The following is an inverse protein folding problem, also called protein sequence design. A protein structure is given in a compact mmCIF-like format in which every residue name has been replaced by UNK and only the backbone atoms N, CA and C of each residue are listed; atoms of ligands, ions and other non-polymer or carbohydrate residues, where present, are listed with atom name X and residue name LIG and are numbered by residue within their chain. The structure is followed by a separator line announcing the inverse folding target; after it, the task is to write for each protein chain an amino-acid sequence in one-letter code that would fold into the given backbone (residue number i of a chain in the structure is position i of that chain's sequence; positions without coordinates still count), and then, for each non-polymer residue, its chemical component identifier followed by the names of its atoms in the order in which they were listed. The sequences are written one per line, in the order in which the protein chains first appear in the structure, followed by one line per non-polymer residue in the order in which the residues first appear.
data_IF_824579949971
#
_entry.id   IF_824579949971
#
_cell.length_a   1.000
_cell.length_b   1.000
_cell.length_c   1.000
_cell.angle_alpha   90.00
_cell.angle_beta   90.00
_cell.angle_gamma   90.00
#
_symmetry.space_group_name_H-M   'P 1'
#
loop_
_entity.id
_entity.type
_entity.pdbx_description
1 polymer ?
#
# COMPACT_ATOMS: atom_id res chain seq x y z
N UNK A 1 20.56 -4.52 -51.98
CA UNK A 1 21.40 -3.59 -51.30
C UNK A 1 21.08 -3.15 -50.06
N UNK A 2 22.10 -2.83 -48.89
CA UNK A 2 21.92 -2.48 -47.63
C UNK A 2 21.27 -3.06 -46.69
N UNK A 3 21.60 -3.20 -45.66
CA UNK A 3 23.26 -3.46 -45.03
C UNK A 3 22.81 -3.77 -43.54
N UNK A 4 23.50 -4.74 -42.81
CA UNK A 4 23.42 -5.09 -41.64
C UNK A 4 24.97 -4.27 -41.12
N UNK A 5 24.83 -3.98 -40.04
CA UNK A 5 25.47 -3.66 -38.84
C UNK A 5 25.16 -3.74 -37.52
N UNK A 6 26.27 -3.16 -36.67
CA UNK A 6 25.79 -4.19 -35.17
C UNK A 6 25.79 -2.38 -34.07
N UNK A 7 25.03 -3.52 -32.97
CA UNK A 7 24.81 -2.26 -31.88
C UNK A 7 26.07 -2.54 -31.11
N UNK A 8 27.14 -1.30 -30.80
CA UNK A 8 28.31 -1.03 -30.21
C UNK A 8 28.26 -1.04 -28.65
N UNK A 9 28.42 -2.69 -28.19
CA UNK A 9 29.04 -2.66 -26.65
C UNK A 9 30.25 -2.05 -26.28
N UNK A 10 30.28 -1.18 -25.58
CA UNK A 10 31.51 -0.28 -24.83
C UNK A 10 31.08 0.63 -24.78
N UNK A 11 31.33 1.06 -23.23
CA UNK A 11 32.26 2.03 -22.18
C UNK A 11 31.65 2.22 -20.77
N UNK A 12 32.28 1.21 -19.93
CA UNK A 12 32.39 1.69 -18.59
C UNK A 12 33.28 2.82 -18.57
N UNK A 13 32.87 4.21 -18.15
CA UNK A 13 33.45 5.46 -16.97
C UNK A 13 32.61 5.21 -15.76
N UNK A 14 33.49 5.66 -14.73
CA UNK A 14 33.30 5.86 -13.20
C UNK A 14 33.04 6.96 -12.94
N UNK A 15 32.00 7.02 -12.16
CA UNK A 15 31.39 8.39 -11.41
C UNK A 15 32.43 8.35 -10.04
N UNK A 16 33.31 9.17 -9.95
CA UNK A 16 33.81 9.73 -8.34
C UNK A 16 32.79 10.32 -7.84
N UNK A 17 32.55 9.54 -6.77
CA UNK A 17 32.32 10.94 -5.35
C UNK A 17 31.79 12.38 -5.82
N UNK A 18 31.10 12.99 -5.43
CA UNK A 18 30.49 14.05 -4.84
C UNK A 18 29.66 14.03 -4.47
N UNK A 19 29.47 14.86 -3.25
CA UNK A 19 28.92 14.86 -1.92
C UNK A 19 27.96 16.39 -1.76
N UNK A 20 26.82 16.42 -1.78
CA UNK A 20 26.00 17.45 -1.06
C UNK A 20 26.57 19.46 -2.03
N UNK A 21 25.94 19.49 -2.47
CA UNK A 21 26.24 21.02 -2.93
C UNK A 21 24.87 20.85 -3.36
N UNK A 22 23.90 22.89 -2.68
CA UNK A 22 22.92 23.22 -2.82
C UNK A 22 22.38 23.16 -4.29
N UNK A 23 21.48 22.56 -4.77
CA UNK A 23 20.35 23.16 -6.20
C UNK A 23 19.64 23.87 -5.36
N UNK A 24 19.85 25.04 -4.92
CA UNK A 24 19.09 26.45 -5.46
C UNK A 24 18.63 26.75 -6.91
N UNK A 25 17.70 26.29 -7.39
CA UNK A 25 16.93 26.72 -8.86
C UNK A 25 16.67 25.09 -9.86
N UNK A 26 15.70 24.49 -9.59
CA UNK A 26 14.88 23.76 -10.21
C UNK A 26 13.54 23.88 -9.85
N UNK A 27 12.49 24.35 -10.40
CA UNK A 27 11.45 24.33 -10.39
C UNK A 27 10.47 23.64 -11.14
N UNK A 28 10.67 22.11 -9.53
CA UNK A 28 9.73 20.87 -9.85
C UNK A 28 9.31 20.64 -8.70
N UNK A 29 8.52 20.55 -8.63
CA UNK A 29 7.08 20.13 -7.68
C UNK A 29 7.68 19.07 -6.75
N UNK A 30 8.93 18.49 -6.50
CA UNK A 30 9.40 17.29 -5.84
C UNK A 30 9.99 17.46 -4.25
N UNK A 31 9.09 18.12 -3.72
CA UNK A 31 9.96 18.49 -2.60
C UNK A 31 9.82 17.60 -1.76
N UNK A 32 10.17 16.32 -1.46
CA UNK A 32 10.38 15.62 -0.63
C UNK A 32 10.68 16.21 0.89
N UNK A 33 9.73 15.76 1.81
CA UNK A 33 9.87 16.27 3.13
C UNK A 33 11.54 15.68 3.45
N UNK A 34 12.53 16.25 3.86
CA UNK A 34 13.87 15.77 4.07
C UNK A 34 14.16 15.54 5.08
N UNK A 35 14.28 14.04 5.61
CA UNK A 35 14.42 13.76 6.57
C UNK A 35 15.53 14.19 7.63
N UNK A 36 15.87 13.67 8.97
CA UNK A 36 16.65 14.31 10.31
C UNK A 36 18.25 13.72 9.56
N UNK A 37 17.91 12.77 8.37
CA UNK A 37 19.37 11.81 7.96
C UNK A 37 19.73 12.77 6.53
N UNK A 38 19.37 13.35 5.88
CA UNK A 38 19.16 14.44 5.11
C UNK A 38 20.71 15.12 4.97
N UNK A 39 21.82 15.40 3.81
CA UNK A 39 23.09 15.97 4.12
C UNK A 39 24.06 15.39 5.50
N UNK A 40 23.54 14.14 6.06
CA UNK A 40 24.37 13.67 7.07
C UNK A 40 25.31 12.32 6.51
N UNK A 41 26.79 12.26 6.92
CA UNK A 41 27.61 11.25 6.80
C UNK A 41 27.48 10.11 7.53
N UNK A 42 26.28 9.24 6.51
CA UNK A 42 25.99 7.78 6.80
C UNK A 42 26.54 7.05 7.55
N UNK A 43 28.26 7.23 8.08
CA UNK A 43 29.40 6.48 8.54
C UNK A 43 29.50 7.06 9.75
N UNK A 44 28.76 8.33 9.93
CA UNK A 44 29.15 8.78 11.37
C UNK A 44 27.80 8.12 12.34
N UNK A 45 28.62 8.35 13.67
CA UNK A 45 27.57 7.76 14.77
C UNK A 45 26.16 7.06 14.35
N UNK A 46 25.78 7.07 14.93
CA UNK A 46 23.90 6.00 14.40
C UNK A 46 23.43 6.78 13.37
N UNK A 47 23.75 7.03 12.26
CA UNK A 47 23.06 7.53 10.85
C UNK A 47 22.85 6.69 9.73
N UNK A 48 23.16 5.47 10.40
CA UNK A 48 23.10 3.90 9.48
C UNK A 48 21.16 3.77 9.95
N UNK A 49 21.26 4.56 10.84
CA UNK A 49 19.85 4.45 11.88
C UNK A 49 18.62 4.07 10.25
N UNK A 50 18.90 5.64 9.32
CA UNK A 50 18.21 5.58 8.02
C UNK A 50 17.79 4.59 7.47
N UNK A 51 18.80 3.45 6.99
CA UNK A 51 18.62 2.13 6.22
C UNK A 51 17.43 1.53 7.17
N UNK A 52 17.66 1.35 8.60
CA UNK A 52 16.74 0.89 9.43
C UNK A 52 15.16 1.46 9.51
N UNK A 53 15.27 2.36 9.20
CA UNK A 53 14.00 3.28 9.47
C UNK A 53 13.32 3.04 7.99
N UNK A 54 14.18 2.80 6.91
CA UNK A 54 13.63 2.89 5.48
C UNK A 54 12.90 1.24 5.37
N UNK A 55 13.35 0.58 6.40
CA UNK A 55 12.50 -1.24 6.02
C UNK A 55 11.49 -0.96 6.86
N UNK A 56 11.39 -0.20 7.82
CA UNK A 56 10.48 -0.63 8.59
C UNK A 56 9.78 0.73 8.68
N UNK A 57 9.79 1.47 7.89
CA UNK A 57 8.53 2.42 7.12
C UNK A 57 7.86 1.57 5.93
N UNK A 58 8.71 0.81 5.09
CA UNK A 58 8.21 0.34 4.68
C UNK A 58 7.02 -0.52 4.65
N UNK A 59 6.14 -0.75 5.90
CA UNK A 59 5.24 -1.45 6.14
C UNK A 59 4.03 -0.46 6.17
N UNK A 60 4.18 0.73 6.78
CA UNK A 60 2.99 1.51 6.55
C UNK A 60 3.02 1.86 5.14
N UNK A 61 3.51 2.36 3.89
CA UNK A 61 3.80 2.13 2.72
C UNK A 61 3.04 1.38 2.57
N UNK A 62 3.16 -0.02 2.52
CA UNK A 62 2.39 -1.04 1.86
C UNK A 62 1.13 -1.08 2.75
N UNK A 63 0.75 -0.46 3.91
CA UNK A 63 -0.82 -0.45 4.36
C UNK A 63 -1.62 0.66 3.46
N UNK A 64 -0.92 1.74 3.37
CA UNK A 64 -1.52 2.73 2.89
C UNK A 64 -1.84 1.83 1.27
N UNK A 65 -0.70 1.22 0.65
CA UNK A 65 -1.46 1.14 -1.06
C UNK A 65 -2.53 -0.50 -0.93
N UNK A 66 -2.46 -1.03 0.15
CA UNK A 66 -3.32 -2.14 0.48
C UNK A 66 -4.90 -1.37 0.45
N UNK A 67 -4.65 -0.61 1.33
CA UNK A 67 -5.76 0.24 1.70
C UNK A 67 -6.79 1.41 0.34
N UNK A 68 -5.42 1.82 -0.37
CA UNK A 68 -5.97 2.55 -1.66
C UNK A 68 -6.49 1.61 -2.58
N UNK A 69 -6.12 0.25 -3.04
CA UNK A 69 -6.56 -0.98 -3.40
C UNK A 69 -8.42 -1.11 -3.62
N UNK A 70 -7.86 -1.57 -2.03
CA UNK A 70 -9.02 -1.74 -1.36
C UNK A 70 -10.15 -0.60 -1.55
N UNK A 71 -10.35 0.31 -1.46
CA UNK A 71 -10.81 1.44 -1.30
C UNK A 71 -11.12 1.70 -3.18
N UNK A 72 -10.53 1.14 -4.03
CA UNK A 72 -11.02 1.59 -5.40
C UNK A 72 -11.71 0.16 -5.73
N UNK A 73 -11.76 -0.75 -5.08
CA UNK A 73 -12.26 -2.04 -5.15
C UNK A 73 -14.17 -2.14 -4.81
N UNK A 74 -13.64 -1.13 -3.68
CA UNK A 74 -14.81 -0.97 -2.94
C UNK A 74 -16.29 -0.13 -3.77
N UNK A 75 -15.17 0.90 -4.12
CA UNK A 75 -16.02 1.67 -5.06
C UNK A 75 -16.42 1.17 -6.13
N UNK A 76 -15.83 0.24 -7.06
CA UNK A 76 -16.39 -0.86 -8.12
C UNK A 76 -17.54 -1.31 -7.89
N UNK A 77 -17.46 -2.13 -6.45
CA UNK A 77 -18.60 -2.70 -5.99
C UNK A 77 -20.04 -2.18 -5.36
N UNK A 78 -19.90 -0.61 -5.30
CA UNK A 78 -21.04 0.36 -4.83
C UNK A 78 -21.49 0.38 -6.25
N UNK A 79 -20.81 0.84 -7.59
CA UNK A 79 -21.33 1.09 -8.51
C UNK A 79 -22.05 0.21 -9.42
N UNK A 80 -21.61 -1.56 -9.12
CA UNK A 80 -22.61 -2.41 -9.09
C UNK A 80 -23.53 -2.37 -8.85
N UNK A 81 -23.67 -2.20 -7.42
CA UNK A 81 -25.09 -2.09 -6.83
C UNK A 81 -25.93 -0.94 -7.05
N UNK A 82 -25.55 0.32 -7.51
CA UNK A 82 -26.53 1.32 -8.26
C UNK A 82 -26.85 1.12 -9.62
N UNK A 83 -26.05 0.34 -10.23
CA UNK A 83 -26.52 -0.15 -11.60
C UNK A 83 -28.18 -1.31 -10.95
N UNK A 84 -27.15 -1.76 -10.25
CA UNK A 84 -28.60 -3.05 -10.18
C UNK A 84 -30.02 -2.46 -9.46
N UNK A 85 -29.89 -1.62 -8.63
CA UNK A 85 -31.11 -0.79 -8.54
C UNK A 85 -31.25 0.13 -8.99
N UNK A 86 -31.04 0.57 -10.06
CA UNK A 86 -31.50 1.51 -11.12
C UNK A 86 -32.35 0.33 -11.69
N UNK A 87 -31.71 -0.73 -12.64
CA UNK A 87 -32.37 -1.91 -13.42
C UNK A 87 -33.76 -2.67 -12.37
N UNK A 88 -33.93 -2.58 -11.07
CA UNK A 88 -35.11 -3.08 -10.66
C UNK A 88 -36.14 -1.58 -10.82
N UNK A 89 -35.38 -0.64 -10.72
CA UNK A 89 -36.70 0.41 -10.59
C UNK A 89 -37.21 0.54 -12.01
N UNK A 90 -36.19 0.62 -13.00
CA UNK A 90 -37.00 1.29 -14.46
C UNK A 90 -37.62 -0.35 -14.93
N UNK A 91 -37.22 -1.30 -14.71
CA UNK A 91 -37.90 -2.81 -14.82
C UNK A 91 -39.20 -2.51 -14.23
N UNK A 92 -39.67 -2.50 -13.44
CA UNK A 92 -40.88 -1.96 -12.32
C UNK A 92 -42.26 -1.17 -13.21
N UNK A 93 -41.13 0.39 -13.59
CA UNK A 93 -41.61 1.05 -14.03
C UNK A 93 -42.10 0.67 -15.16
N UNK A 94 -41.75 0.31 -16.31
CA UNK A 94 -41.36 -0.50 -17.83
C UNK A 94 -42.50 -1.16 -17.95
N UNK A 95 -42.92 -2.43 -16.85
CA UNK A 95 -43.56 -3.48 -15.97
C UNK A 95 -45.21 -2.68 -16.28
N UNK A 96 -45.04 -1.84 -15.13
CA UNK A 96 -46.57 -1.17 -15.39
C UNK A 96 -47.01 0.35 -16.26
N UNK A 97 -46.62 0.35 -16.88
CA UNK A 97 -46.79 0.65 -17.94
C UNK A 97 -47.79 0.17 -18.82
N UNK A 98 -49.05 1.02 -19.36
CA UNK A 98 -50.47 -0.06 -19.75
C UNK A 98 -50.07 -0.78 -20.80
N UNK A 99 -50.37 -1.41 -21.36
CA UNK A 99 -50.26 -2.02 -22.67
C UNK A 99 -51.08 -1.26 -23.68
N UNK A 100 -52.07 0.01 -23.32
CA UNK A 100 -52.26 1.07 -24.31
C UNK A 100 -51.00 1.73 -25.00
N UNK A 101 -49.93 2.10 -24.32
CA UNK A 101 -49.34 3.02 -24.52
C UNK A 101 -47.90 1.96 -24.78
N UNK A 102 -46.94 0.92 -24.04
CA UNK A 102 -45.90 0.32 -24.78
C UNK A 102 -46.38 -1.14 -24.66
N UNK A 103 -45.93 -2.07 -26.09
CA UNK A 103 -46.57 -3.46 -25.68
C UNK A 103 -46.02 -4.19 -26.63
N UNK A 104 -46.37 -5.37 -26.05
CA UNK A 104 -45.64 -6.84 -27.34
C UNK A 104 -44.07 -6.58 -27.36
N UNK A 105 -43.58 -6.26 -28.45
CA UNK A 105 -42.03 -6.81 -28.92
C UNK A 105 -41.03 -5.46 -28.82
N UNK A 106 -41.59 -4.12 -28.80
CA UNK A 106 -40.77 -3.04 -28.23
C UNK A 106 -40.78 -2.89 -27.03
N UNK A 107 -42.01 -3.45 -26.07
CA UNK A 107 -41.87 -3.13 -24.87
C UNK A 107 -40.80 -4.05 -24.25
N UNK A 108 -40.67 -5.43 -25.31
CA UNK A 108 -40.11 -6.44 -25.02
C UNK A 108 -38.22 -5.82 -24.94
N UNK A 109 -38.18 -5.42 -26.12
CA UNK A 109 -36.83 -4.53 -26.64
C UNK A 109 -36.31 -3.75 -25.26
N UNK A 110 -37.16 -2.70 -25.19
CA UNK A 110 -37.06 -2.00 -23.90
C UNK A 110 -36.77 -2.50 -22.55
N UNK A 111 -37.46 -3.48 -22.36
CA UNK A 111 -37.16 -4.07 -20.78
C UNK A 111 -35.76 -5.05 -21.00
N UNK A 112 -35.17 -5.28 -22.41
CA UNK A 112 -34.10 -6.04 -22.71
C UNK A 112 -32.65 -5.23 -22.48
N UNK A 113 -32.99 -3.68 -23.10
CA UNK A 113 -31.71 -2.88 -22.60
C UNK A 113 -31.76 -2.86 -21.60
N UNK A 114 -33.10 -1.90 -20.48
CA UNK A 114 -33.07 -1.86 -18.74
C UNK A 114 -32.14 -2.96 -18.55
N UNK A 115 -32.07 -4.04 -18.60
CA UNK A 115 -31.47 -5.01 -17.88
C UNK A 115 -30.13 -5.25 -18.21
N UNK A 116 -29.50 -4.93 -19.25
CA UNK A 116 -28.08 -4.39 -19.28
C UNK A 116 -26.97 -4.26 -18.33
N UNK A 117 -27.51 -3.07 -17.02
CA UNK A 117 -26.81 -2.05 -16.70
C UNK A 117 -26.67 -3.53 -15.44
N UNK A 118 -27.34 -4.50 -15.67
CA UNK A 118 -27.47 -5.67 -14.40
C UNK A 118 -26.33 -6.51 -14.88
N UNK A 119 -26.13 -6.80 -15.77
CA UNK A 119 -24.78 -7.68 -16.53
C UNK A 119 -23.75 -7.15 -16.63
N UNK A 120 -23.83 -5.92 -16.87
CA UNK A 120 -22.08 -5.42 -16.53
C UNK A 120 -22.26 -4.98 -14.72
N UNK A 121 -22.93 -4.92 -13.88
CA UNK A 121 -22.93 -5.58 -12.84
C UNK A 121 -22.06 -6.63 -12.31
N UNK A 122 -22.93 -7.74 -12.71
CA UNK A 122 -21.98 -8.86 -12.57
C UNK A 122 -21.08 -8.90 -12.85
N UNK A 123 -20.02 -8.37 -14.11
CA UNK A 123 -19.35 -8.56 -14.64
C UNK A 123 -18.23 -7.75 -13.80
N UNK A 124 -18.46 -6.30 -13.34
CA UNK A 124 -17.46 -5.90 -12.56
C UNK A 124 -17.64 -6.15 -11.01
N UNK A 125 -18.58 -7.21 -10.43
CA UNK A 125 -18.28 -7.70 -9.07
C UNK A 125 -17.24 -8.78 -9.77
N UNK A 126 -17.34 -9.64 -10.82
CA UNK A 126 -16.25 -10.69 -10.99
C UNK A 126 -14.75 -10.23 -11.18
N UNK A 127 -14.72 -8.68 -11.96
CA UNK A 127 -13.20 -8.11 -11.51
C UNK A 127 -12.55 -7.98 -10.22
N UNK A 128 -13.83 -7.57 -9.34
CA UNK A 128 -13.52 -7.00 -8.19
C UNK A 128 -13.11 -8.18 -6.91
N UNK A 129 -13.94 -9.25 -7.29
CA UNK A 129 -12.81 -10.76 -6.81
C UNK A 129 -11.76 -10.83 -7.27
N UNK A 130 -11.62 -10.71 -8.85
CA UNK A 130 -10.03 -10.87 -9.42
C UNK A 130 -9.47 -9.68 -8.63
N UNK A 131 -9.66 -8.61 -8.25
CA UNK A 131 -9.02 -7.98 -7.50
C UNK A 131 -8.60 -8.03 -6.22
N UNK A 132 -9.48 -8.18 -5.48
CA UNK A 132 -8.91 -8.85 -4.49
C UNK A 132 -8.61 -9.82 -4.32
N UNK A 133 -8.53 -10.82 -4.91
CA UNK A 133 -6.98 -12.25 -4.87
C UNK A 133 -5.72 -11.07 -4.90
N UNK A 134 -5.80 -9.94 -5.71
CA UNK A 134 -3.78 -9.37 -5.69
C UNK A 134 -3.70 -8.76 -4.69
N UNK A 135 -4.87 -8.20 -4.03
CA UNK A 135 -4.99 -7.67 -2.46
C UNK A 135 -4.30 -8.41 -1.62
N UNK A 136 -5.28 -10.16 -1.38
CA UNK A 136 -4.83 -10.55 -0.57
C UNK A 136 -3.85 -11.24 -0.54
N UNK A 137 -2.97 -11.69 -1.54
CA UNK A 137 -1.60 -11.98 -2.18
C UNK A 137 -0.64 -11.03 -1.45
N UNK A 138 -0.68 -9.23 -1.78
CA UNK A 138 -0.06 -8.50 -1.52
C UNK A 138 0.12 -8.73 0.23
N UNK A 139 -1.31 -8.61 0.63
CA UNK A 139 -1.60 -8.68 2.23
C UNK A 139 -0.68 -9.58 2.91
N UNK A 140 -0.54 -11.03 2.34
CA UNK A 140 -0.19 -12.00 2.91
C UNK A 140 1.35 -11.57 2.78
N UNK A 141 2.13 -11.25 1.56
CA UNK A 141 3.26 -11.05 1.40
C UNK A 141 3.86 -10.08 2.36
N UNK A 142 2.96 -8.74 3.08
CA UNK A 142 3.24 -7.56 3.78
C UNK A 142 3.12 -7.98 5.26
N UNK A 143 2.31 -9.18 5.37
CA UNK A 143 2.18 -9.98 6.86
C UNK A 143 3.08 -11.05 6.99
N UNK A 144 4.06 -11.75 6.18
CA UNK A 144 5.28 -12.61 6.13
C UNK A 144 6.40 -11.73 6.75
N UNK A 145 6.44 -10.74 5.66
CA UNK A 145 7.57 -9.60 5.53
C UNK A 145 7.85 -8.90 6.96
N UNK A 146 6.38 -8.22 7.86
CA UNK A 146 6.75 -7.50 8.62
C UNK A 146 5.49 -8.28 9.92
N UNK A 147 6.22 -8.71 10.86
CA UNK A 147 6.09 -9.23 12.11
C UNK A 147 5.45 -8.62 13.18
N UNK A 148 4.66 -8.86 13.85
CA UNK A 148 4.05 -8.01 15.31
C UNK A 148 5.40 -8.50 15.95
N UNK A 149 5.94 -7.38 16.54
CA UNK A 149 6.83 -7.26 17.88
C UNK A 149 5.73 -7.54 19.04
N UNK A 150 5.86 -8.68 19.92
CA UNK A 150 4.54 -8.90 21.34
C UNK A 150 4.89 -7.76 22.55
N UNK A 151 5.92 -7.01 22.12
CA UNK A 151 5.88 -6.24 23.21
C UNK A 151 6.29 -4.40 22.71
N UNK A 152 6.27 -4.38 21.64
CA UNK A 152 6.05 -3.11 20.74
C UNK A 152 4.85 -2.77 19.71
N UNK A 153 4.20 -1.74 19.97
CA UNK A 153 3.16 -0.85 19.20
C UNK A 153 4.23 -1.02 17.67
N UNK A 154 3.10 -1.54 16.56
CA UNK A 154 3.65 -1.48 15.35
C UNK A 154 4.65 -2.49 14.97
N UNK A 155 4.38 -2.78 13.29
CA UNK A 155 5.13 -4.22 12.86
C UNK A 155 5.78 -3.18 12.22
N UNK A 156 7.62 -4.31 12.59
CA UNK A 156 8.72 -3.90 11.78
C UNK A 156 8.70 -4.76 10.74
N UNK A 157 10.01 -4.61 9.98
CA UNK A 157 10.65 -5.57 8.78
C UNK A 157 11.01 -6.85 9.58
N UNK A 158 11.13 -7.70 9.41
CA UNK A 158 11.88 -9.07 9.98
C UNK A 158 13.18 -9.26 10.35
N UNK A 159 14.09 -8.55 9.49
CA UNK A 159 15.14 -8.43 9.22
C UNK A 159 16.11 -6.81 10.16
N UNK A 160 14.94 -6.00 10.43
CA UNK A 160 15.61 -5.45 11.30
C UNK A 160 16.42 -5.42 12.43
N UNK A 161 15.86 -6.38 13.23
CA UNK A 161 17.01 -6.38 14.34
C UNK A 161 18.09 -6.76 13.99
N UNK A 162 18.19 -7.84 12.78
CA UNK A 162 19.48 -8.57 12.54
C UNK A 162 20.38 -7.41 12.05
N UNK A 163 19.99 -6.81 10.70
CA UNK A 163 20.77 -5.62 10.42
C UNK A 163 21.19 -4.23 11.43
N UNK A 164 20.45 -4.04 12.87
CA UNK A 164 21.11 -3.43 13.65
C UNK A 164 21.82 -3.72 14.61
N UNK A 165 21.94 -5.49 14.92
CA UNK A 165 23.14 -5.81 15.43
C UNK A 165 23.89 -5.89 14.44
N UNK A 166 24.10 -5.92 13.59
CA UNK A 166 25.37 -6.03 12.50
C UNK A 166 25.70 -4.64 12.23
N UNK A 167 25.23 -3.66 12.41
CA UNK A 167 26.07 -2.25 12.36
C UNK A 167 26.62 -1.90 13.62
N UNK A 168 25.55 -2.53 14.65
CA UNK A 168 26.46 -2.00 15.76
C UNK A 168 27.45 -2.45 16.19
N UNK A 169 27.99 -3.89 15.79
CA UNK A 169 28.88 -4.68 15.72
C UNK A 169 29.82 -4.46 15.52
N UNK A 170 29.56 -3.75 14.12
CA UNK A 170 30.62 -3.08 13.31
C UNK A 170 31.00 -1.74 13.11
N UNK A 171 30.51 -1.05 14.08
CA UNK A 171 30.51 0.24 15.01
C UNK A 171 31.24 -0.02 16.31
N UNK A 172 30.83 -0.44 16.95
CA UNK A 172 31.72 -1.27 18.59
C UNK A 172 33.27 -0.63 18.34
N UNK A 173 34.01 -1.17 17.44
CA UNK A 173 35.31 -0.88 17.69
C UNK A 173 35.96 0.61 17.20
N UNK A 174 35.54 1.32 16.30
CA UNK A 174 35.67 2.74 15.71
C UNK A 174 34.98 2.84 16.77
N UNK A 175 34.04 3.26 17.86
CA UNK A 175 33.81 3.84 18.78
C UNK A 175 34.72 3.94 19.73
N UNK A 176 34.96 2.84 20.32
CA UNK A 176 35.96 2.53 21.31
C UNK A 176 36.89 3.34 21.08
N UNK A 177 37.53 3.14 19.90
CA UNK A 177 39.00 3.91 19.56
C UNK A 177 38.67 5.47 19.57
N UNK A 178 37.49 6.21 19.05
CA UNK A 178 37.06 7.18 18.86
C UNK A 178 36.74 7.89 20.63
N UNK A 179 36.10 6.96 21.64
CA UNK A 179 36.39 7.88 22.41
C UNK A 179 37.89 7.73 23.13
N UNK A 180 38.79 7.04 23.22
CA UNK A 180 39.61 6.56 23.63
C UNK A 180 40.32 8.40 23.31
N UNK A 181 40.36 8.75 21.56
CA UNK A 181 40.89 10.05 21.24
C UNK A 181 40.80 10.95 21.45
N UNK A 182 39.33 11.28 21.92
CA UNK A 182 38.76 11.98 22.60
C UNK A 182 38.96 12.23 24.39
N UNK A 183 38.91 11.67 24.60
CA UNK A 183 39.66 11.10 26.39
C UNK A 183 41.21 12.13 26.08
N UNK A 184 41.86 11.55 25.27
CA UNK A 184 43.35 11.91 24.56
C UNK A 184 43.71 13.24 24.60
N UNK A 185 42.55 13.84 23.85
CA UNK A 185 42.23 15.18 23.74
C UNK A 185 42.08 16.23 24.45
N UNK A 186 41.15 15.51 25.48
CA UNK A 186 41.00 16.30 27.13
C UNK A 186 42.33 16.47 28.15
N UNK A 187 43.06 15.57 27.86
CA UNK A 187 44.29 15.15 28.59
C UNK A 187 44.94 15.88 28.36
N UNK A 188 45.53 16.27 26.81
CA UNK A 188 46.34 17.04 25.97
C UNK A 188 46.47 18.60 26.48
N UNK A 189 44.93 18.54 26.27
CA UNK A 189 44.36 20.50 26.81
C UNK A 189 45.06 20.50 28.07
N UNK A 190 44.30 19.73 29.10
CA UNK A 190 44.83 20.06 30.40
C UNK A 190 46.61 19.80 30.78
N UNK A 191 46.81 19.11 30.04
CA UNK A 191 48.83 19.17 29.99
C UNK A 191 48.88 20.35 29.35
N UNK A 192 48.35 21.21 28.46
CA UNK A 192 48.93 22.07 28.08
C UNK A 192 49.16 23.29 28.51
N UNK A 193 47.88 23.31 29.37
CA UNK A 193 47.26 24.42 30.27
C UNK A 193 48.23 24.28 31.69
N UNK A 194 48.30 23.17 32.15
CA UNK A 194 49.50 22.81 33.29
C UNK A 194 51.05 23.56 32.92
N UNK A 195 51.42 23.05 31.62
CA UNK A 195 52.78 23.95 31.59
C UNK A 195 52.91 24.81 31.02
N UNK A 196 51.72 25.44 30.30
CA UNK A 196 51.91 26.78 30.37
C UNK A 196 51.67 27.75 31.79
N UNK A 197 51.03 27.16 33.01
CA UNK A 197 50.89 27.73 34.41
C UNK A 197 52.91 27.34 34.93
N UNK A 198 53.01 26.41 34.09
CA UNK A 198 54.40 25.86 34.73
C UNK A 198 55.44 26.97 34.40
N UNK A 199 55.31 27.66 33.37
CA UNK A 199 56.16 28.05 32.58
C UNK A 199 56.06 29.47 32.75
N UNK A 200 54.66 30.11 33.26
CA UNK A 200 54.71 31.56 33.96
C UNK A 200 55.25 31.76 35.07
N UNK A 201 55.22 30.37 36.38
CA UNK A 201 55.45 30.07 37.59
C UNK A 201 57.12 30.00 37.41
N UNK A 202 57.93 29.58 36.69
CA UNK A 202 59.39 29.88 36.16
C UNK A 202 59.57 31.28 35.70
N UNK A 203 58.74 32.03 35.08
CA UNK A 203 59.07 33.63 34.47
C UNK A 203 58.86 34.31 35.73
N UNK A 204 57.80 34.15 36.22
CA UNK A 204 57.69 35.08 37.59
C UNK A 204 59.29 34.96 38.31
N UNK A 205 59.73 33.66 39.09
CA UNK A 205 60.60 33.13 39.62
C UNK A 205 61.82 33.78 38.69
N UNK A 206 62.13 33.88 38.12
CA UNK A 206 63.47 34.18 37.42
C UNK A 206 63.23 35.61 37.33
N UNK A 207 62.46 36.40 37.40
CA UNK A 207 62.34 38.13 37.23
C UNK A 207 62.18 38.35 39.24
N UNK A 208 62.16 37.64 39.82
CA UNK A 208 61.80 37.94 40.68
C UNK A 208 63.92 37.89 41.71
N UNK A 209 64.46 39.25 42.23
CA UNK A 209 65.71 39.37 42.82
C UNK A 209 65.41 38.44 43.78
N UNK A 210 64.77 38.11 44.69
CA UNK A 210 64.72 37.52 46.09
C UNK A 210 64.76 35.94 45.73
N UNK A 211 64.70 35.40 44.65
CA UNK A 211 64.28 34.34 44.39
C UNK A 211 66.08 33.17 44.79
N UNK A 212 65.85 32.22 45.34
CA UNK A 212 66.98 31.29 45.59
C UNK A 212 67.27 30.30 44.00
N UNK A 213 68.11 29.96 44.34
CA UNK A 213 68.84 28.97 43.14
C UNK A 213 67.88 27.54 43.34
N UNK A 214 67.85 27.13 44.56
CA UNK A 214 67.09 26.09 44.91
C UNK A 214 65.44 26.48 44.27
N UNK A 215 64.71 27.64 44.82
CA UNK A 215 63.22 27.73 44.28
C UNK A 215 63.54 27.09 42.56
N UNK A 216 64.58 28.10 42.25
CA UNK A 216 64.46 28.14 40.62
C UNK A 216 64.63 26.41 40.20
N UNK A 217 65.67 25.95 40.51
CA UNK A 217 65.89 24.76 40.31
C UNK A 217 64.68 24.07 40.44
N UNK A 218 63.97 23.91 42.07
CA UNK A 218 62.56 22.99 41.69
C UNK A 218 61.28 23.63 40.71
N UNK A 219 60.83 24.68 40.35
CA UNK A 219 59.82 25.26 39.30
C UNK A 219 60.41 24.41 37.86
N UNK A 220 62.04 24.65 37.47
CA UNK A 220 62.35 24.32 36.37
C UNK A 220 61.78 22.69 36.16
N UNK A 221 62.34 22.03 37.59
CA UNK A 221 61.95 21.00 37.52
C UNK A 221 60.70 19.90 37.18
N UNK A 222 59.37 20.99 37.84
CA UNK A 222 58.19 21.00 37.46
C UNK A 222 57.80 20.92 36.30
N UNK A 223 58.06 22.43 35.53
CA UNK A 223 58.11 22.31 33.89
C UNK A 223 58.69 21.47 33.74
N UNK A 224 59.89 21.07 33.20
CA UNK A 224 59.79 19.89 32.63
C UNK A 224 59.29 18.50 32.72
N UNK A 225 59.01 17.87 33.83
CA UNK A 225 57.90 17.29 34.29
C UNK A 225 56.71 17.17 33.29
N UNK A 226 55.99 18.63 33.66
CA UNK A 226 54.35 19.11 32.49
C UNK A 226 55.34 18.31 30.79
N UNK A 227 55.91 18.99 30.81
CA UNK A 227 56.87 18.84 29.23
C UNK A 227 56.73 17.39 28.92
N UNK A 228 57.53 16.73 29.46
CA UNK A 228 57.32 15.29 29.37
C UNK A 228 56.19 14.78 29.51
N UNK A 229 55.24 15.01 30.49
CA UNK A 229 54.04 14.36 30.31
C UNK A 229 52.89 15.05 29.26
N UNK A 230 53.54 16.25 28.33
CA UNK A 230 52.37 16.52 27.49
C UNK A 230 53.19 15.87 25.98
N UNK A 231 54.38 15.59 25.81
CA UNK A 231 55.06 14.86 25.08
C UNK A 231 54.48 13.30 24.79
N UNK A 232 54.63 12.40 26.02
CA UNK A 232 53.83 11.35 25.74
C UNK A 232 52.73 11.50 25.51
N UNK A 233 51.52 12.33 26.51
CA UNK A 233 50.12 12.48 25.80
C UNK A 233 50.08 12.35 23.76
N UNK A 234 51.29 13.45 23.40
CA UNK A 234 50.82 13.83 22.15
C UNK A 234 51.80 12.68 21.37
N UNK A 235 52.62 11.55 21.96
CA UNK A 235 52.75 10.19 21.49
C UNK A 235 51.62 9.34 21.38
N UNK A 236 50.56 9.29 22.33
CA UNK A 236 50.07 8.35 22.61
C UNK A 236 48.70 8.98 21.87
N UNK A 237 48.93 9.88 20.92
CA UNK A 237 47.75 10.53 20.49
C UNK A 237 47.58 10.44 18.88
N UNK A 238 49.13 10.37 18.40
CA UNK A 238 49.49 10.10 17.19
C UNK A 238 49.29 8.56 16.89
N UNK A 239 49.66 7.71 17.63
CA UNK A 239 49.21 6.25 17.61
C UNK A 239 47.69 5.71 17.39
N UNK A 240 46.90 6.61 18.54
CA UNK A 240 45.61 6.19 18.39
C UNK A 240 45.21 7.10 17.54
N UNK A 241 45.34 8.01 16.71
CA UNK A 241 45.11 8.86 15.34
C UNK A 241 45.44 7.93 14.35
N UNK A 242 46.50 7.10 14.17
CA UNK A 242 46.61 5.92 13.01
C UNK A 242 45.34 4.90 13.61
N UNK A 243 45.42 4.27 14.68
CA UNK A 243 44.72 3.18 15.07
C UNK A 243 43.26 3.53 13.90
N UNK A 244 42.63 4.91 14.68
CA UNK A 244 41.34 4.92 14.18
C UNK A 244 41.26 5.24 12.92
N UNK A 245 42.03 5.91 11.86
CA UNK A 245 42.00 5.29 10.77
C UNK A 245 42.00 4.03 10.05
N UNK A 246 42.29 3.24 10.64
CA UNK A 246 42.53 1.73 10.19
C UNK A 246 41.36 1.54 10.47
N UNK A 247 40.52 1.58 12.14
CA UNK A 247 39.71 0.89 12.55
C UNK A 247 38.24 1.80 11.42
N UNK A 248 38.34 3.03 10.71
CA UNK A 248 37.64 3.66 10.25
C UNK A 248 37.77 3.12 8.83
N UNK A 249 38.65 2.69 8.24
CA UNK A 249 38.67 1.85 7.03
C UNK A 249 37.84 0.31 7.14
N UNK A 250 37.96 0.01 8.23
CA UNK A 250 37.46 -1.45 8.45
C UNK A 250 35.96 -1.38 9.03
N UNK A 251 35.42 -0.20 9.68
CA UNK A 251 34.22 -0.20 9.50
C UNK A 251 33.37 0.21 8.44
N UNK A 252 34.19 1.55 7.80
CA UNK A 252 33.40 1.94 6.06
C UNK A 252 33.48 0.73 5.16
N UNK A 253 34.30 -0.55 5.19
CA UNK A 253 34.01 -1.51 4.45
C UNK A 253 32.77 -3.12 4.56
N UNK A 254 32.72 -2.74 6.31
CA UNK A 254 31.77 -3.90 7.54
C UNK A 254 30.09 -2.91 6.89
N UNK A 255 30.36 -2.08 7.14
CA UNK A 255 28.82 -0.78 6.72
C UNK A 255 28.64 -1.30 5.42
N UNK A 256 29.46 -1.03 4.92
CA UNK A 256 28.99 -0.72 3.01
C UNK A 256 28.87 -1.91 2.60
N UNK A 257 28.72 -3.18 3.25
CA UNK A 257 28.53 -4.65 2.79
C UNK A 257 27.10 -4.79 3.58
N UNK A 258 26.87 -4.04 4.65
CA UNK A 258 25.33 -4.53 6.01
C UNK A 258 24.40 -3.52 4.64
N UNK A 259 25.25 -2.12 3.99
CA UNK A 259 24.25 -1.57 3.63
C UNK A 259 23.75 -2.09 2.10
N UNK A 260 24.77 -2.88 1.75
CA UNK A 260 24.25 -3.43 0.54
C UNK A 260 23.07 -4.80 0.65
N UNK A 261 23.22 -5.46 1.68
CA UNK A 261 22.58 -6.18 2.14
C UNK A 261 20.62 -5.16 2.27
N UNK A 262 20.79 -4.17 2.94
CA UNK A 262 19.83 -3.57 2.88
C UNK A 262 19.14 -3.16 1.58
N UNK A 263 20.26 -3.34 0.56
CA UNK A 263 19.57 -2.52 -0.46
C UNK A 263 18.51 -3.66 -1.34
N UNK A 264 19.46 -4.85 -0.98
CA UNK A 264 18.83 -6.24 -1.79
C UNK A 264 17.41 -6.21 -0.86
N UNK A 265 16.83 -5.88 -0.11
CA UNK A 265 15.83 -6.55 1.35
C UNK A 265 14.87 -5.09 0.20
N UNK A 266 15.41 -3.99 0.37
CA UNK A 266 14.41 -2.45 -0.49
C UNK A 266 14.36 -2.90 -1.62
N UNK A 267 14.99 -3.31 -2.48
CA UNK A 267 14.54 -3.76 -4.34
C UNK A 267 13.91 -4.90 -4.28
N UNK A 268 13.86 -6.21 -3.48
CA UNK A 268 12.74 -6.97 -3.12
C UNK A 268 11.71 -6.65 -2.97
N UNK A 269 11.01 -5.03 -2.07
CA UNK A 269 10.09 -4.73 -1.72
C UNK A 269 9.45 -3.81 -3.13
N UNK A 270 10.12 -3.30 -3.21
CA UNK A 270 9.94 -1.90 -5.02
C UNK A 270 9.65 -2.83 -5.93
N UNK A 271 9.91 -4.03 -6.17
CA UNK A 271 9.86 -5.26 -7.08
C UNK A 271 8.42 -5.94 -6.79
N UNK A 272 8.54 -5.89 -6.04
CA UNK A 272 6.70 -6.79 -5.47
C UNK A 272 5.59 -5.97 -5.43
N UNK A 273 5.86 -4.40 -5.32
CA UNK A 273 5.15 -3.50 -5.59
C UNK A 273 4.87 -2.97 -6.85
N UNK A 274 6.04 -3.27 -7.61
CA UNK A 274 6.13 -3.10 -8.97
C UNK A 274 4.93 -4.09 -9.62
N UNK A 275 5.25 -5.76 -9.59
CA UNK A 275 4.42 -6.58 -9.78
C UNK A 275 3.18 -6.62 -9.35
N UNK A 276 2.62 -5.83 -8.14
CA UNK A 276 1.74 -5.80 -7.38
C UNK A 276 0.56 -4.93 -8.67
N UNK A 277 1.14 -3.96 -8.88
CA UNK A 277 0.64 -3.00 -9.77
C UNK A 277 0.48 -3.75 -10.68
N UNK A 278 1.11 -4.54 -11.73
CA UNK A 278 0.76 -4.98 -13.07
C UNK A 278 0.04 -5.76 -12.60
N UNK A 279 -0.14 -6.81 -11.82
CA UNK A 279 -1.01 -7.59 -11.24
C UNK A 279 -2.68 -6.92 -11.48
N UNK A 280 -2.82 -6.12 -10.41
CA UNK A 280 -3.96 -5.33 -10.04
C UNK A 280 -4.37 -4.73 -11.30
N UNK A 281 -3.68 -4.01 -11.97
CA UNK A 281 -3.86 -3.09 -13.61
C UNK A 281 -4.46 -4.94 -14.49
N UNK A 282 -3.98 -5.92 -14.53
CA UNK A 282 -4.56 -6.73 -15.19
C UNK A 282 -6.03 -7.33 -14.31
N UNK A 283 -6.30 -7.60 -13.76
CA UNK A 283 -7.16 -8.14 -12.69
C UNK A 283 -8.76 -6.88 -12.76
N UNK A 284 -8.12 -5.61 -13.09
CA UNK A 284 -9.20 -4.77 -13.57
C UNK A 284 -9.42 -4.41 -15.02
N UNK A 285 -8.69 -5.05 -15.80
CA UNK A 285 -9.40 -4.98 -16.84
C UNK A 285 -8.49 -6.48 -17.38
N UNK A 286 -9.83 -7.97 -17.49
CA UNK A 286 -9.51 -8.99 -17.54
C UNK A 286 -9.66 -9.42 -19.35
N UNK A 287 -8.76 -10.52 -19.99
CA UNK A 287 -9.49 -10.63 -21.24
C UNK A 287 -11.08 -11.12 -21.18
N UNK A 288 -10.99 -11.84 -20.35
CA UNK A 288 -12.66 -11.90 -20.06
C UNK A 288 -13.73 -11.32 -19.71
N UNK A 289 -13.36 -10.59 -19.30
CA UNK A 289 -13.85 -9.06 -18.71
C UNK A 289 -14.58 -8.46 -20.31
N UNK A 290 -13.36 -8.32 -21.13
CA UNK A 290 -13.42 -7.37 -22.42
C UNK A 290 -14.61 -8.03 -23.77
N UNK A 291 -14.09 -9.68 -23.41
CA UNK A 291 -15.08 -10.50 -24.52
C UNK A 291 -16.29 -10.32 -23.96
N UNK A 292 -16.85 -10.51 -22.19
CA UNK A 292 -17.99 -10.43 -21.87
C UNK A 292 -19.06 -8.98 -21.62
N UNK A 293 -18.02 -8.15 -21.99
CA UNK A 293 -18.51 -6.70 -22.65
C UNK A 293 -18.87 -6.83 -23.88
N UNK A 294 -18.51 -7.27 -24.45
CA UNK A 294 -18.71 -7.16 -26.12
C UNK A 294 -19.82 -7.90 -26.30
N UNK A 295 -19.39 -9.13 -26.26
CA UNK A 295 -20.77 -10.25 -26.42
C UNK A 295 -21.88 -9.30 -25.54
N UNK A 296 -22.23 -8.85 -24.61
CA UNK A 296 -23.08 -8.01 -23.72
C UNK A 296 -24.12 -7.44 -24.78
N UNK A 297 -23.28 -6.09 -25.32
CA UNK A 297 -23.59 -5.31 -26.53
C UNK A 297 -24.26 -6.23 -27.92
N UNK A 298 -23.06 -7.16 -28.26
CA UNK A 298 -23.49 -7.56 -29.78
C UNK A 298 -24.56 -8.40 -29.19
N UNK A 299 -25.21 -9.08 -28.75
CA UNK A 299 -25.92 -10.05 -28.05
C UNK A 299 -27.29 -9.19 -28.25
N UNK A 300 -27.39 -8.45 -27.53
CA UNK A 300 -28.47 -7.10 -27.08
C UNK A 300 -28.93 -6.68 -28.83
N UNK A 301 -27.57 -6.47 -29.72
CA UNK A 301 -27.85 -6.02 -30.51
C UNK A 301 -28.65 -6.43 -31.62
N UNK A 302 -28.08 -7.91 -31.75
CA UNK A 302 -28.64 -8.78 -32.46
C UNK A 302 -30.30 -9.07 -31.82
N UNK A 303 -30.50 -9.55 -30.43
CA UNK A 303 -32.03 -9.33 -30.27
C UNK A 303 -32.85 -8.39 -30.59
N UNK A 304 -32.30 -7.23 -30.02
CA UNK A 304 -33.59 -5.95 -30.23
C UNK A 304 -33.97 -5.85 -32.35
N UNK A 305 -32.70 -5.68 -32.83
CA UNK A 305 -32.60 -5.96 -34.44
C UNK A 305 -33.78 -7.18 -34.83
N UNK A 306 -33.58 -8.19 -34.34
CA UNK A 306 -33.98 -9.57 -34.72
C UNK A 306 -35.35 -9.44 -34.30
N UNK A 307 -35.76 -9.52 -33.08
CA UNK A 307 -37.18 -9.27 -32.41
C UNK A 307 -38.15 -8.28 -32.20
N UNK A 308 -37.49 -7.16 -32.30
CA UNK A 308 -38.56 -6.10 -32.20
C UNK A 308 -39.22 -6.00 -33.74
N UNK A 309 -40.29 -5.79 -33.59
CA UNK A 309 -41.17 -5.84 -35.22
C UNK A 309 -42.53 -5.13 -34.93
N UNK A 310 -42.23 -3.54 -35.72
CA UNK A 310 -43.57 -2.81 -35.22
C UNK A 310 -44.35 -3.57 -36.15
N UNK A 311 -44.69 -4.22 -37.09
CA UNK A 311 -45.31 -4.60 -37.55
C UNK A 311 -46.13 -5.88 -36.72
N UNK A 312 -45.34 -6.52 -36.05
CA UNK A 312 -46.22 -7.49 -34.98
C UNK A 312 -46.64 -6.86 -33.68
N UNK A 313 -46.15 -5.58 -33.50
CA UNK A 313 -46.87 -4.65 -32.37
C UNK A 313 -47.95 -3.86 -33.30
N UNK A 314 -47.88 -3.47 -34.07
CA UNK A 314 -49.16 -2.91 -34.63
C UNK A 314 -50.70 -3.78 -34.89
N UNK A 315 -50.40 -5.20 -35.03
CA UNK A 315 -51.23 -6.25 -35.10
C UNK A 315 -51.49 -6.80 -34.06
N UNK A 316 -50.74 -7.03 -33.14
CA UNK A 316 -51.31 -7.23 -31.86
C UNK A 316 -51.86 -5.95 -31.53
N UNK A 317 -51.84 -4.58 -31.30
CA UNK A 317 -53.02 -3.94 -31.03
C UNK A 317 -53.97 -3.60 -31.52
N UNK A 318 -54.22 -4.05 -33.19
CA UNK A 318 -55.25 -3.95 -33.93
C UNK A 318 -55.77 -5.24 -33.38
N UNK A 319 -55.88 -6.76 -32.70
CA UNK A 319 -56.04 -7.77 -32.52
C UNK A 319 -56.73 -7.42 -30.95
N UNK A 320 -56.01 -6.38 -29.77
CA UNK A 320 -56.17 -6.46 -28.22
C UNK A 320 -58.02 -6.09 -28.48
N UNK A 321 -58.00 -4.90 -29.53
CA UNK A 321 -59.12 -3.72 -29.43
C UNK A 321 -59.80 -3.90 -30.32
N UNK A 322 -59.65 -5.42 -31.24
CA UNK A 322 -60.91 -6.25 -32.09
C UNK A 322 -61.39 -5.19 -33.16
N UNK A 323 -60.59 -4.30 -33.80
CA UNK A 323 -60.44 -3.64 -34.77
C UNK A 323 -60.17 -4.34 -36.42
N UNK A 324 -60.50 -5.27 -35.97
CA UNK A 324 -60.26 -6.61 -37.21
C UNK A 324 -60.92 -6.80 -38.22
N UNK A 325 -61.37 -5.92 -38.88
CA UNK A 325 -62.18 -5.24 -40.12
C UNK A 325 -61.07 -6.16 -41.56
N UNK A 326 -62.18 -6.22 -42.48
CA UNK A 326 -61.30 -6.59 -44.05
C UNK A 326 -60.10 -6.32 -44.15
N UNK A 327 -59.60 -4.86 -43.80
CA UNK A 327 -58.28 -4.29 -44.35
C UNK A 327 -56.98 -4.85 -43.53
N UNK A 328 -57.44 -5.23 -42.28
CA UNK A 328 -56.43 -5.66 -41.77
C UNK A 328 -56.27 -7.81 -41.89
N UNK A 329 -57.20 -7.90 -42.62
CA UNK A 329 -56.89 -9.42 -43.26
C UNK A 329 -55.90 -9.30 -44.55
N UNK A 330 -56.16 -8.26 -44.86
CA UNK A 330 -54.91 -8.03 -46.16
C UNK A 330 -53.69 -7.94 -45.95
N UNK A 331 -53.62 -7.18 -44.79
CA UNK A 331 -52.19 -6.72 -44.45
C UNK A 331 -51.38 -8.42 -43.66
N UNK A 332 -51.96 -8.90 -43.52
CA UNK A 332 -51.41 -10.30 -42.93
C UNK A 332 -51.45 -11.22 -43.87
N UNK A 333 -52.39 -11.53 -44.71
CA UNK A 333 -52.23 -12.20 -45.81
C UNK A 333 -50.55 -12.07 -46.56
N UNK A 334 -50.23 -11.09 -46.76
CA UNK A 334 -48.98 -10.03 -47.64
C UNK A 334 -47.29 -10.81 -46.55
N UNK A 335 -47.48 -11.18 -45.32
CA UNK A 335 -46.71 -11.50 -44.95
C UNK A 335 -46.41 -13.02 -44.88
N UNK A 336 -46.87 -13.79 -45.45
CA UNK A 336 -46.71 -15.10 -45.51
C UNK A 336 -46.76 -16.25 -46.75
N UNK A 337 -46.19 -15.07 -47.55
CA UNK A 337 -45.89 -15.19 -49.44
C UNK A 337 -44.03 -15.09 -49.76
N UNK A 338 -43.46 -14.57 -48.59
CA UNK A 338 -41.88 -14.95 -48.58
C UNK A 338 -41.23 -16.12 -48.09
N UNK A 339 -41.99 -17.40 -48.29
CA UNK A 339 -41.12 -18.72 -48.02
C UNK A 339 -41.06 -19.27 -49.31
N UNK A 340 -39.97 -19.37 -50.31
CA UNK A 340 -39.79 -19.99 -51.38
C UNK A 340 -39.29 -21.27 -50.93
N UNK A 341 -40.04 -22.19 -51.27
CA UNK A 341 -39.69 -23.73 -51.80
C UNK A 341 -38.27 -24.35 -51.50
N UNK A 342 -38.10 -25.36 -50.46
CA UNK A 342 -37.18 -26.65 -50.53
C UNK A 342 -38.05 -28.26 -50.02
N UNK A 343 -38.04 -28.74 -51.20
CA UNK A 343 -38.81 -29.66 -50.92
C UNK A 343 -37.85 -30.74 -50.19
N UNK A 344 -38.80 -31.80 -49.30
CA UNK A 344 -39.13 -33.18 -49.71
C UNK A 344 -39.96 -34.37 -49.36
N UNK A 345 -40.28 -34.92 -50.21
CA UNK A 345 -41.33 -35.93 -50.49
C UNK A 345 -41.02 -36.84 -48.96
N UNK A 346 -41.96 -37.50 -48.55
CA UNK A 346 -41.87 -38.70 -47.89
C UNK A 346 -43.56 -39.28 -47.32
N UNK A 347 -44.14 -40.48 -47.91
CA UNK A 347 -45.66 -40.70 -47.88
C UNK A 347 -45.60 -41.44 -46.79
N UNK A 348 -46.55 -41.18 -45.76
CA UNK A 348 -47.68 -42.69 -46.17
C UNK A 348 -49.12 -42.95 -45.41
N UNK A 349 -50.07 -42.83 -45.94
CA UNK A 349 -51.38 -43.80 -45.11
C UNK A 349 -51.90 -43.70 -44.01
N UNK A 350 -53.50 -42.83 -44.05
CA UNK A 350 -53.89 -43.10 -43.29
C UNK A 350 -54.09 -44.73 -42.42
N UNK A 351 -54.89 -44.84 -41.44
CA UNK A 351 -55.85 -45.56 -41.40
C UNK A 351 -56.02 -45.34 -39.29
N UNK A 352 -57.67 -45.17 -39.20
CA UNK A 352 -58.51 -44.81 -38.12
C UNK A 352 -59.07 -46.52 -37.38
N UNK A 353 -58.76 -46.70 -36.53
CA UNK A 353 -59.42 -47.20 -35.45
C UNK A 353 -59.46 -46.50 -34.10
N UNK A 354 -60.49 -46.54 -33.57
CA UNK A 354 -61.31 -47.23 -32.25
C UNK A 354 -60.78 -47.97 -31.29
N UNK A 355 -61.32 -47.51 -29.98
CA UNK A 355 -61.48 -48.75 -29.35
C UNK A 355 -60.70 -48.52 -28.12
N UNK A 356 -61.26 -48.07 -26.93
CA UNK A 356 -61.48 -48.43 -25.48
C UNK A 356 -59.89 -48.77 -24.04
N UNK A 357 -60.38 -48.67 -22.85
CA UNK A 357 -60.08 -48.48 -21.53
C UNK A 357 -58.76 -48.19 -20.66
N UNK A 358 -58.44 -48.31 -20.12
CA UNK A 358 -58.49 -47.71 -18.66
C UNK A 358 -58.25 -47.29 -17.92
N UNK A 359 -58.69 -46.17 -17.06
CA UNK A 359 -57.76 -45.87 -15.53
C UNK A 359 -56.40 -45.93 -14.97
N UNK A 360 -56.67 -44.65 -14.36
CA UNK A 360 -55.76 -45.21 -12.98
C UNK A 360 -55.97 -43.29 -12.36
N UNK A 361 -56.36 -43.41 -11.60
CA UNK A 361 -56.70 -42.11 -10.15
C UNK A 361 -55.56 -42.42 -9.40
N UNK A 362 -54.99 -41.07 -9.08
CA UNK A 362 -54.00 -41.34 -7.83
C UNK A 362 -54.31 -38.98 -7.26
N UNK A 363 -55.34 -39.11 -6.40
CA UNK A 363 -55.29 -37.86 -5.50
C UNK A 363 -54.12 -37.65 -4.70
N UNK A 364 -53.52 -36.79 -4.41
CA UNK A 364 -53.20 -36.08 -2.85
C UNK A 364 -53.22 -34.19 -3.24
N UNK A 365 -54.40 -34.28 -2.15
CA UNK A 365 -55.32 -33.33 -1.48
C UNK A 365 -53.63 -32.70 -0.21
N UNK A 366 -53.13 -31.48 0.05
CA UNK A 366 -52.78 -31.11 1.26
C UNK A 366 -52.22 -29.26 1.12
N UNK A 367 -52.67 -28.13 1.19
CA UNK A 367 -53.79 -27.90 2.42
C UNK A 367 -52.99 -26.89 2.97
N UNK A 368 -53.19 -25.21 2.22
CA UNK A 368 -53.45 -24.11 2.75
C UNK A 368 -54.13 -23.68 3.81
N UNK A 369 -53.10 -23.27 5.20
CA UNK A 369 -53.56 -22.34 5.86
C UNK A 369 -53.72 -20.90 5.70
N UNK A 370 -54.61 -20.45 6.23
CA UNK A 370 -54.69 -18.83 5.97
C UNK A 370 -54.61 -18.34 7.04
N UNK A 371 -53.65 -17.17 7.54
CA UNK A 371 -54.65 -16.35 8.35
C UNK A 371 -54.67 -15.07 8.58
N UNK A 372 -55.94 -14.77 8.34
CA UNK A 372 -55.94 -12.80 8.41
C UNK A 372 -54.94 -12.19 9.22
N UNK A 373 -54.81 -10.77 8.91
CA UNK A 373 -55.21 -9.51 8.78
C UNK A 373 -54.63 -9.29 10.68
N UNK A 374 -54.41 -8.17 10.53
CA UNK A 374 -55.00 -6.42 10.90
C UNK A 374 -54.31 -5.54 11.16
N UNK A 375 -54.93 -4.21 10.84
CA UNK A 375 -54.35 -2.94 10.80
C UNK A 375 -53.74 -2.07 11.64
N UNK A 376 -52.71 -1.19 11.25
CA UNK A 376 -53.08 0.15 11.36
C UNK A 376 -51.83 1.62 10.72
N UNK A 377 -52.85 2.12 10.91
CA UNK A 377 -52.31 4.12 10.34
C UNK A 377 -51.14 4.43 10.41
N UNK A 378 -50.91 5.48 9.27
CA UNK A 378 -50.81 6.51 9.30
C UNK A 378 -49.18 7.64 10.11
N UNK A 379 -48.34 7.92 9.72
CA UNK A 379 -48.27 9.16 9.92
C UNK A 379 -46.91 10.13 9.12
N UNK A 380 -45.98 9.95 8.00
CA UNK A 380 -45.68 11.36 8.20
C UNK A 380 -45.99 12.57 8.22
N UNK A 381 -45.12 13.70 8.52
CA UNK A 381 -44.05 14.66 8.21
C UNK A 381 -42.97 14.97 8.19
N UNK A 382 -42.02 15.50 7.40
CA UNK A 382 -41.43 16.97 7.62
C UNK A 382 -40.66 17.42 8.15
N UNK A 383 -39.09 17.76 7.57
CA UNK A 383 -38.53 18.98 7.59
C UNK A 383 -37.96 19.42 8.78
N UNK A 384 -36.96 20.67 8.89
CA UNK A 384 -35.57 21.01 7.76
C UNK A 384 -34.72 21.59 8.96
N UNK A 385 -33.90 21.91 7.83
CA UNK A 385 -32.66 22.99 7.75
C UNK A 385 -31.56 23.35 9.23
N UNK A 386 -30.69 23.21 9.29
CA UNK A 386 -29.49 24.23 8.97
C UNK A 386 -28.88 24.96 10.33
N UNK A 387 -27.49 24.83 10.66
CA UNK A 387 -26.79 26.00 10.72
C UNK A 387 -26.07 26.08 12.14
N UNK A 388 -24.91 26.01 12.41
CA UNK A 388 -23.70 26.87 12.32
C UNK A 388 -23.36 27.29 14.00
N UNK A 389 -22.17 27.33 14.08
CA UNK A 389 -21.51 27.82 15.25
C UNK A 389 -21.13 27.88 16.84
N UNK A 390 -20.84 27.65 17.42
CA UNK A 390 -19.59 28.51 18.25
C UNK A 390 -18.96 27.71 18.51
N UNK A 391 -17.20 28.11 18.71
CA UNK A 391 -16.26 28.14 19.26
C UNK A 391 -16.34 28.13 20.84
N UNK A 392 -16.01 27.72 21.96
CA UNK A 392 -15.82 28.38 23.38
C UNK A 392 -14.15 27.31 23.35
N UNK A 393 -12.89 28.46 23.58
CA UNK A 393 -11.76 28.57 24.11
C UNK A 393 -11.67 27.92 25.70
N UNK A 394 -11.05 27.06 26.28
CA UNK A 394 -10.93 27.52 28.12
C UNK A 394 -9.36 27.06 28.16
N UNK A 395 -8.25 27.99 28.45
CA UNK A 395 -7.61 27.74 28.92
C UNK A 395 -7.38 27.93 30.51
N UNK A 396 -6.70 27.31 31.18
CA UNK A 396 -6.04 27.50 32.13
C UNK A 396 -5.60 26.15 33.12
N UNK A 397 -4.67 26.01 33.94
CA UNK A 397 -2.95 26.78 34.00
C UNK A 397 -2.69 25.93 35.14
N UNK A 398 -1.15 25.07 35.17
CA UNK A 398 -0.50 25.10 36.41
C UNK A 398 -0.74 24.26 37.57
N UNK A 399 0.21 23.31 37.51
CA UNK A 399 0.99 23.08 38.36
C UNK A 399 2.37 22.13 38.78
N UNK A 400 3.61 22.72 38.48
CA UNK A 400 4.62 21.79 39.54
C UNK A 400 4.53 21.12 40.19
N UNK A 401 5.37 20.17 40.73
CA UNK A 401 6.39 19.60 41.73
C UNK A 401 6.80 18.70 41.31
N UNK A 402 8.38 18.83 41.43
CA UNK A 402 9.37 18.05 41.89
C UNK A 402 9.49 17.16 43.30
N UNK A 403 9.80 15.59 42.69
CA UNK A 403 10.72 14.67 44.03
C UNK A 403 11.60 14.02 43.37
N UNK A 404 12.65 14.39 43.64
CA UNK A 404 13.86 13.22 43.82
C UNK A 404 13.84 12.04 45.03
N UNK A 405 14.17 11.03 44.59
CA UNK A 405 14.37 9.91 46.23
C UNK A 405 15.12 9.25 45.16
N UNK A 406 16.87 9.48 45.65
CA UNK A 406 17.47 8.30 45.65
C UNK A 406 17.52 7.41 46.49
N UNK A 407 18.13 6.39 46.31
CA UNK A 407 18.51 5.81 47.13
C UNK A 407 19.22 4.04 46.83
N UNK A 408 20.65 4.25 46.94
CA UNK A 408 21.13 2.93 46.79
C UNK A 408 21.49 1.90 47.81
N UNK A 409 22.05 0.53 46.79
CA UNK A 409 22.52 -0.54 47.94
C UNK A 409 22.11 -2.02 48.06
N UNK A 410 22.85 -2.78 46.73
CA UNK A 410 23.42 -3.59 46.86
C UNK A 410 23.28 -5.04 47.27
N UNK A 411 23.63 -6.72 47.39
CA UNK A 411 23.35 -7.13 46.29
C UNK A 411 23.22 -8.86 46.75
N UNK A 412 22.57 -9.64 45.85
CA UNK A 412 22.28 -10.88 46.16
C UNK A 412 22.99 -11.71 45.19
N UNK A 413 24.23 -12.41 44.91
CA UNK A 413 24.20 -13.94 44.88
C UNK A 413 23.65 -15.46 43.73
N UNK A 414 24.54 -15.16 43.23
CA UNK A 414 24.49 -16.69 42.13
C UNK A 414 23.18 -17.27 42.40
N UNK A 415 23.12 -18.09 40.82
CA UNK A 415 23.17 -19.25 40.53
C UNK A 415 23.36 -19.72 39.17
N UNK A 416 24.28 -20.68 38.85
CA UNK A 416 24.75 -21.50 37.75
C UNK A 416 23.55 -22.57 37.79
N UNK A 417 23.31 -22.51 35.94
CA UNK A 417 22.66 -24.03 35.97
C UNK A 417 23.21 -23.99 34.41
N UNK A 418 24.29 -24.91 34.04
CA UNK A 418 25.07 -25.62 33.06
C UNK A 418 24.03 -26.75 33.49
N UNK A 419 23.96 -27.50 32.02
CA UNK A 419 23.96 -28.77 31.67
C UNK A 419 22.56 -28.91 29.99
N UNK A 420 23.23 -28.92 28.93
CA UNK A 420 23.40 -30.18 27.98
C UNK A 420 22.07 -30.17 26.86
N UNK A 421 22.02 -29.83 25.79
CA UNK A 421 22.67 -30.74 24.92
C UNK A 421 21.86 -32.00 24.68
N UNK A 422 21.04 -31.71 23.62
CA UNK A 422 21.18 -32.98 22.18
C UNK A 422 21.25 -31.79 21.32
#
# INVERSE_FOLDING_TARGET
MRGTAPMNMGACIGFRETLAANRSGATNNDHYPLNQYAGKNFFEDENYRAALERLDGGYQISIDFIDWMQEYCDNEREQARNCIAYVEKWTTRIKQQSSVVSYHTTKRAQLDVVRIPKQLAQLKESNCNEMQKVIDKYRNYVNEIYINERFRPGRKHRRTHEFKKLFKTAHASISEVADQLETLRTLEKKAREALRTAESACEILQLDPSTTEKQLARANEVQNKKRATLDDIEEKLVDTKSTYKVAQKAYRKKATEIFKQCQTVEEERLDHIRETLLDFIQAMHTTKYSNELNHIFESLTTKITTQQNSFDDLLFWAKAYGIENKLTKNLIVTSNDDDHDSDSIIESHTNKKTIDHETEKTDRRQSIVEHEADDEEASTPNNATTSAKTKVKRTKNINNTDKKHTNTTEPSTINNIVLNQV
#
